data_IF_514329563910
#
_entry.id   IF_514329563910
#
_cell.length_a   1.000
_cell.length_b   1.000
_cell.length_c   1.000
_cell.angle_alpha   90.00
_cell.angle_beta   90.00
_cell.angle_gamma   90.00
#
_symmetry.space_group_name_H-M   'P 1'
#
loop_
_entity.id
_entity.type
_entity.pdbx_description
1 polymer ?
#
# COMPACT_ATOMS: atom_id res chain seq x y z
N UNK A 1 -14.37 -106.66 -32.93
CA UNK A 1 -14.06 -106.55 -34.05
C UNK A 1 -14.20 -105.08 -34.84
N UNK A 2 -13.25 -104.34 -34.76
CA UNK A 2 -13.48 -102.77 -35.21
C UNK A 2 -13.06 -102.47 -36.72
N UNK A 3 -14.13 -102.01 -37.11
CA UNK A 3 -14.23 -101.29 -38.53
C UNK A 3 -13.70 -99.56 -39.16
N UNK A 4 -12.85 -99.85 -39.46
CA UNK A 4 -13.03 -97.98 -39.98
C UNK A 4 -12.48 -98.45 -41.63
N UNK A 5 -12.60 -97.57 -42.25
CA UNK A 5 -12.53 -97.08 -44.27
C UNK A 5 -11.40 -95.83 -44.00
N UNK A 6 -10.17 -96.88 -45.10
CA UNK A 6 -9.54 -96.01 -45.54
C UNK A 6 -9.65 -94.79 -46.03
N UNK A 7 -9.12 -93.46 -45.83
CA UNK A 7 -9.67 -92.15 -46.06
C UNK A 7 -8.78 -92.03 -47.49
N UNK A 8 -7.71 -92.84 -48.09
CA UNK A 8 -6.82 -92.80 -49.49
C UNK A 8 -7.89 -93.48 -50.63
N UNK A 9 -8.22 -94.74 -50.14
CA UNK A 9 -9.04 -95.62 -51.05
C UNK A 9 -10.29 -96.10 -50.92
N UNK A 10 -11.30 -95.63 -50.12
CA UNK A 10 -12.13 -95.83 -49.51
C UNK A 10 -12.09 -97.79 -48.85
N UNK A 11 -11.49 -98.49 -49.09
CA UNK A 11 -11.14 -99.75 -48.40
C UNK A 11 -11.53 -99.62 -47.13
N UNK A 12 -12.85 -101.09 -46.63
CA UNK A 12 -13.00 -100.92 -45.36
C UNK A 12 -11.81 -102.01 -44.54
N UNK A 13 -11.04 -101.50 -43.82
CA UNK A 13 -10.12 -102.01 -42.75
C UNK A 13 -10.93 -102.52 -41.48
N UNK A 14 -10.59 -104.00 -41.45
CA UNK A 14 -11.15 -104.54 -40.16
C UNK A 14 -10.30 -104.73 -39.33
N UNK A 15 -10.18 -104.43 -37.88
CA UNK A 15 -8.92 -104.92 -37.14
C UNK A 15 -9.52 -105.31 -35.59
N UNK A 16 -8.53 -106.19 -35.10
CA UNK A 16 -9.79 -106.76 -33.89
C UNK A 16 -9.04 -106.17 -32.88
N UNK A 17 -7.64 -105.78 -32.80
CA UNK A 17 -7.51 -105.10 -31.18
C UNK A 17 -7.61 -103.68 -31.37
N UNK A 18 -8.56 -103.10 -30.29
CA UNK A 18 -8.66 -101.44 -29.75
C UNK A 18 -7.65 -100.80 -29.51
N UNK A 19 -6.77 -101.15 -29.50
CA UNK A 19 -5.43 -100.12 -29.12
C UNK A 19 -4.65 -99.97 -30.18
N UNK A 20 -4.72 -100.66 -31.38
CA UNK A 20 -3.35 -100.10 -32.73
C UNK A 20 -3.44 -98.92 -32.60
N UNK A 21 -2.79 -98.00 -32.87
CA UNK A 21 -2.99 -96.20 -33.13
C UNK A 21 -2.63 -96.40 -34.31
N UNK A 22 -2.30 -97.00 -34.89
CA UNK A 22 -1.37 -96.99 -36.81
C UNK A 22 -1.85 -98.26 -37.52
N UNK A 23 -3.02 -97.84 -38.05
CA UNK A 23 -3.23 -99.21 -38.78
C UNK A 23 -2.53 -99.00 -40.60
N UNK A 24 -1.60 -100.38 -41.11
CA UNK A 24 -1.40 -100.35 -42.52
C UNK A 24 -2.52 -100.46 -43.50
N UNK A 25 -3.43 -99.89 -44.85
CA UNK A 25 -4.33 -100.68 -45.39
C UNK A 25 -3.90 -101.00 -46.05
N UNK A 26 -4.30 -102.36 -46.13
CA UNK A 26 -3.85 -103.42 -47.29
C UNK A 26 -3.72 -103.40 -48.62
N UNK A 27 -4.96 -102.59 -49.22
CA UNK A 27 -5.05 -102.46 -50.58
C UNK A 27 -4.34 -101.32 -51.37
N UNK A 28 -3.81 -100.20 -50.61
CA UNK A 28 -3.10 -99.09 -50.79
C UNK A 28 -1.82 -98.45 -50.19
N UNK A 29 -1.46 -99.37 -49.43
CA UNK A 29 -0.34 -99.24 -48.56
C UNK A 29 -0.34 -97.98 -47.45
N UNK A 30 -1.35 -97.27 -47.26
CA UNK A 30 -1.46 -95.74 -45.91
C UNK A 30 -1.58 -96.49 -44.96
N UNK A 31 -0.74 -95.66 -44.44
CA UNK A 31 -1.10 -95.64 -42.63
C UNK A 31 -2.32 -94.90 -42.15
N UNK A 32 -3.24 -95.40 -41.27
CA UNK A 32 -4.19 -94.87 -41.16
C UNK A 32 -4.17 -94.63 -39.24
N UNK A 33 -4.06 -93.49 -38.91
CA UNK A 33 -4.03 -93.36 -37.52
C UNK A 33 -5.36 -93.08 -36.53
N UNK A 34 -5.63 -94.03 -35.79
CA UNK A 34 -6.86 -93.98 -35.07
C UNK A 34 -7.11 -94.11 -34.02
N UNK A 35 -8.13 -93.57 -32.68
CA UNK A 35 -8.13 -92.79 -31.41
C UNK A 35 -9.84 -93.03 -31.34
N UNK A 36 -9.33 -93.87 -30.60
CA UNK A 36 -11.23 -94.50 -30.26
C UNK A 36 -10.81 -94.73 -28.41
N UNK A 37 -11.62 -93.05 -28.34
CA UNK A 37 -11.97 -92.81 -26.74
C UNK A 37 -13.21 -92.43 -26.65
N UNK A 38 -14.29 -93.32 -25.84
CA UNK A 38 -15.82 -92.85 -25.82
C UNK A 38 -16.27 -93.33 -24.33
N UNK A 39 -16.27 -92.46 -23.66
CA UNK A 39 -17.08 -92.63 -22.39
C UNK A 39 -18.31 -92.60 -22.40
N UNK A 40 -19.15 -93.31 -22.41
CA UNK A 40 -20.63 -93.36 -21.84
C UNK A 40 -20.74 -93.41 -20.65
N UNK A 41 -21.16 -91.93 -20.27
CA UNK A 41 -22.20 -91.92 -19.12
C UNK A 41 -23.63 -90.85 -18.99
N UNK A 42 -24.53 -91.78 -19.22
CA UNK A 42 -25.98 -90.98 -19.35
C UNK A 42 -27.00 -91.15 -17.97
N UNK A 43 -27.35 -89.79 -18.20
CA UNK A 43 -28.20 -89.23 -16.94
C UNK A 43 -29.35 -89.23 -17.52
N UNK A 44 -30.27 -89.20 -17.84
CA UNK A 44 -31.86 -89.04 -18.06
C UNK A 44 -32.75 -87.63 -16.96
N UNK A 45 -33.01 -86.89 -17.88
CA UNK A 45 -33.58 -85.84 -17.53
C UNK A 45 -34.53 -85.04 -18.19
N UNK A 46 -36.27 -84.80 -17.31
CA UNK A 46 -37.39 -84.62 -18.32
C UNK A 46 -36.96 -83.19 -19.17
N UNK A 47 -37.83 -83.18 -19.78
CA UNK A 47 -37.91 -81.94 -20.85
C UNK A 47 -39.28 -81.47 -20.47
N UNK A 48 -39.41 -79.82 -20.08
CA UNK A 48 -40.85 -79.17 -20.01
C UNK A 48 -40.52 -77.84 -20.56
N UNK A 49 -41.51 -77.83 -22.09
CA UNK A 49 -40.95 -76.53 -22.88
C UNK A 49 -41.98 -75.25 -22.14
N UNK A 50 -41.48 -74.38 -21.85
CA UNK A 50 -42.25 -73.06 -21.59
C UNK A 50 -42.08 -72.58 -23.09
N UNK A 51 -43.48 -71.93 -23.61
CA UNK A 51 -43.89 -71.33 -24.59
C UNK A 51 -44.05 -69.82 -24.47
N UNK A 52 -42.84 -69.25 -24.91
CA UNK A 52 -42.52 -67.90 -24.65
C UNK A 52 -43.24 -66.78 -25.86
N UNK A 53 -44.07 -65.97 -25.80
CA UNK A 53 -44.72 -64.91 -26.48
C UNK A 53 -43.64 -64.21 -27.02
N UNK A 54 -43.20 -64.51 -27.94
CA UNK A 54 -41.76 -63.28 -28.35
C UNK A 54 -42.52 -61.45 -28.89
N UNK A 55 -43.70 -61.73 -29.23
CA UNK A 55 -44.12 -60.38 -29.37
C UNK A 55 -44.35 -59.28 -28.39
N UNK A 56 -44.67 -59.81 -27.39
CA UNK A 56 -45.30 -58.95 -26.15
C UNK A 56 -43.79 -58.77 -25.23
N UNK A 57 -42.74 -60.02 -25.41
CA UNK A 57 -41.13 -59.31 -24.83
C UNK A 57 -40.83 -58.09 -25.71
N UNK A 58 -41.06 -58.31 -26.98
CA UNK A 58 -40.43 -57.49 -27.94
C UNK A 58 -40.90 -55.82 -27.51
N UNK A 59 -42.65 -55.93 -27.82
CA UNK A 59 -42.74 -54.73 -27.01
C UNK A 59 -42.74 -54.19 -25.39
N UNK A 60 -42.45 -54.72 -24.68
CA UNK A 60 -41.84 -54.48 -23.54
C UNK A 60 -40.55 -53.73 -22.98
N UNK A 61 -39.79 -54.70 -23.92
CA UNK A 61 -38.12 -54.34 -24.41
C UNK A 61 -38.13 -52.62 -24.87
N UNK A 62 -39.26 -52.30 -25.54
CA UNK A 62 -39.03 -51.68 -26.82
C UNK A 62 -39.09 -49.59 -26.10
N UNK A 63 -39.97 -50.26 -24.96
CA UNK A 63 -40.47 -49.47 -23.60
C UNK A 63 -40.25 -49.39 -22.94
N UNK A 64 -39.04 -50.12 -22.11
CA UNK A 64 -38.34 -49.96 -21.40
C UNK A 64 -37.25 -49.25 -21.73
N UNK A 65 -36.52 -49.66 -23.14
CA UNK A 65 -35.64 -48.90 -23.60
C UNK A 65 -35.75 -47.01 -23.91
N UNK A 66 -37.11 -46.86 -24.50
CA UNK A 66 -37.29 -45.84 -24.41
C UNK A 66 -37.48 -44.87 -23.11
N UNK A 67 -37.88 -45.34 -21.99
CA UNK A 67 -37.71 -45.10 -20.44
C UNK A 67 -35.99 -45.10 -20.21
N UNK A 68 -35.55 -45.73 -20.45
CA UNK A 68 -33.94 -45.98 -20.01
C UNK A 68 -33.15 -44.85 -20.63
N UNK A 69 -34.08 -44.61 -22.14
CA UNK A 69 -33.16 -43.53 -22.87
C UNK A 69 -33.08 -42.21 -22.52
N UNK A 70 -34.16 -41.87 -21.52
CA UNK A 70 -34.53 -40.23 -21.15
C UNK A 70 -34.12 -40.30 -19.81
N UNK A 71 -34.30 -41.73 -19.23
CA UNK A 71 -34.01 -41.61 -17.75
C UNK A 71 -32.50 -41.56 -17.30
N UNK A 72 -31.99 -42.09 -18.13
CA UNK A 72 -30.03 -42.39 -18.02
C UNK A 72 -29.32 -40.95 -17.81
N UNK A 73 -29.42 -40.17 -18.37
CA UNK A 73 -29.09 -38.76 -18.55
C UNK A 73 -29.53 -37.98 -16.99
N UNK A 74 -30.55 -37.78 -16.63
CA UNK A 74 -31.05 -37.58 -15.60
C UNK A 74 -30.33 -37.86 -14.34
N UNK A 75 -30.49 -38.94 -14.01
CA UNK A 75 -29.62 -40.29 -13.03
C UNK A 75 -28.11 -39.92 -12.96
N UNK A 76 -27.84 -39.97 -13.80
CA UNK A 76 -26.24 -39.87 -14.62
C UNK A 76 -25.24 -38.07 -13.72
N UNK A 77 -26.15 -37.24 -14.18
CA UNK A 77 -26.49 -35.64 -13.58
C UNK A 77 -26.69 -35.90 -12.07
N UNK A 78 -27.28 -36.39 -11.94
CA UNK A 78 -27.86 -36.58 -9.92
C UNK A 78 -26.67 -36.80 -9.42
N UNK A 79 -26.03 -38.00 -9.78
CA UNK A 79 -25.11 -39.17 -9.43
C UNK A 79 -23.55 -38.29 -9.41
N UNK A 80 -23.50 -37.76 -10.52
CA UNK A 80 -22.16 -36.87 -10.51
C UNK A 80 -21.91 -35.90 -9.49
N UNK A 81 -23.52 -34.67 -9.32
CA UNK A 81 -23.45 -33.58 -8.25
C UNK A 81 -23.33 -34.24 -7.04
N UNK A 82 -23.91 -35.60 -6.85
CA UNK A 82 -23.65 -36.15 -5.47
C UNK A 82 -22.72 -36.49 -4.99
N UNK A 83 -21.80 -36.97 -6.09
CA UNK A 83 -20.33 -37.17 -6.36
C UNK A 83 -19.30 -36.21 -5.65
N UNK A 84 -19.47 -34.77 -6.87
CA UNK A 84 -19.21 -33.58 -6.77
C UNK A 84 -19.47 -32.95 -4.69
N UNK A 85 -20.62 -33.12 -4.45
CA UNK A 85 -21.05 -32.96 -3.34
C UNK A 85 -20.29 -33.20 -2.07
N UNK A 86 -20.16 -34.50 -2.45
CA UNK A 86 -19.54 -35.43 -1.32
C UNK A 86 -17.95 -35.27 -1.39
N UNK A 87 -17.13 -34.87 -3.00
CA UNK A 87 -15.72 -34.34 -2.87
C UNK A 87 -15.71 -32.89 -2.05
N UNK A 88 -16.28 -32.19 -1.99
CA UNK A 88 -16.53 -30.92 -1.43
C UNK A 88 -16.77 -31.06 -0.02
N UNK A 89 -17.38 -31.70 0.70
CA UNK A 89 -17.19 -31.97 1.76
C UNK A 89 -16.13 -32.46 2.42
N UNK A 90 -15.69 -33.46 1.88
CA UNK A 90 -14.61 -34.54 2.35
C UNK A 90 -13.25 -33.18 2.27
N UNK A 91 -13.61 -32.13 1.21
CA UNK A 91 -12.10 -31.60 1.08
C UNK A 91 -12.54 -30.08 2.46
N UNK A 92 -13.47 -29.86 2.57
CA UNK A 92 -13.56 -29.33 3.80
C UNK A 92 -13.36 -29.45 4.81
N UNK A 93 -14.03 -31.13 5.11
CA UNK A 93 -13.70 -31.54 6.58
C UNK A 93 -11.85 -31.42 6.57
N UNK A 94 -11.49 -32.11 5.35
CA UNK A 94 -10.18 -32.00 5.86
C UNK A 94 -9.36 -30.98 6.00
N UNK A 95 -9.73 -29.23 5.19
CA UNK A 95 -9.43 -28.28 5.46
C UNK A 95 -9.58 -27.15 6.87
N UNK A 96 -10.29 -28.44 7.85
CA UNK A 96 -11.51 -28.09 8.87
C UNK A 96 -10.10 -28.74 9.45
N UNK A 97 -9.81 -29.60 9.24
CA UNK A 97 -8.70 -30.52 10.29
C UNK A 97 -7.46 -29.86 10.26
N UNK A 98 -7.03 -29.31 9.31
CA UNK A 98 -5.74 -28.51 9.00
C UNK A 98 -5.69 -27.34 9.71
N UNK A 99 -6.70 -26.91 9.66
CA UNK A 99 -7.02 -25.42 10.71
C UNK A 99 -7.25 -25.98 11.63
N UNK A 100 -7.62 -26.80 12.36
CA UNK A 100 -8.08 -27.24 14.04
C UNK A 100 -5.93 -27.44 14.36
N UNK A 101 -5.25 -28.02 13.30
CA UNK A 101 -4.16 -28.48 13.48
C UNK A 101 -3.38 -27.36 13.88
N UNK A 102 -3.27 -26.45 12.85
CA UNK A 102 -2.32 -25.59 12.65
C UNK A 102 -2.88 -24.30 14.48
N UNK A 103 -4.32 -24.18 14.45
CA UNK A 103 -4.65 -23.41 15.80
C UNK A 103 -4.44 -23.74 17.39
N UNK A 104 -3.67 -25.44 16.89
CA UNK A 104 -3.37 -26.13 18.22
C UNK A 104 -1.84 -25.59 18.10
N UNK A 105 -1.34 -26.03 17.13
CA UNK A 105 0.42 -25.44 16.86
C UNK A 105 0.62 -24.27 17.43
N UNK A 106 0.13 -23.32 16.85
CA UNK A 106 0.08 -21.87 16.94
C UNK A 106 -0.31 -21.53 18.49
N UNK A 107 -1.38 -22.28 19.34
CA UNK A 107 -1.23 -22.19 20.20
C UNK A 107 -0.50 -22.40 21.34
N UNK A 108 0.16 -23.87 21.11
CA UNK A 108 1.46 -24.75 21.55
C UNK A 108 2.73 -23.65 21.35
N UNK A 109 2.91 -22.59 20.35
CA UNK A 109 4.03 -22.02 20.23
C UNK A 109 3.78 -20.74 21.13
N UNK A 110 2.75 -19.88 20.61
CA UNK A 110 2.59 -18.94 21.73
C UNK A 110 2.92 -19.56 23.50
N UNK A 111 2.17 -21.09 23.48
CA UNK A 111 2.72 -20.65 25.03
C UNK A 111 4.30 -21.30 25.23
N UNK A 112 4.77 -21.71 24.38
CA UNK A 112 6.40 -21.95 24.92
C UNK A 112 7.28 -20.12 24.65
N UNK A 113 6.45 -19.55 24.05
CA UNK A 113 6.91 -18.11 23.90
C UNK A 113 6.81 -17.25 25.02
N UNK A 114 5.34 -17.24 25.80
CA UNK A 114 5.36 -16.61 26.86
C UNK A 114 6.11 -17.31 28.15
N UNK A 115 6.13 -18.72 28.18
CA UNK A 115 7.25 -19.30 29.31
C UNK A 115 8.40 -19.03 28.98
N UNK A 116 9.33 -18.55 27.76
CA UNK A 116 10.14 -18.07 27.43
C UNK A 116 10.49 -16.84 27.66
N UNK A 117 9.84 -16.04 27.37
CA UNK A 117 9.36 -14.77 27.63
C UNK A 117 9.53 -14.37 29.30
N UNK A 118 8.11 -14.88 30.07
CA UNK A 118 8.57 -14.83 31.22
C UNK A 118 9.91 -14.84 32.29
N UNK A 119 9.97 -16.57 31.99
CA UNK A 119 11.66 -16.65 32.31
C UNK A 119 12.93 -16.02 31.85
N UNK A 120 12.67 -15.14 30.83
CA UNK A 120 13.68 -13.86 30.35
C UNK A 120 14.09 -12.36 31.27
N UNK A 121 12.36 -12.39 31.62
CA UNK A 121 12.09 -11.33 32.37
C UNK A 121 12.13 -11.60 33.91
N UNK A 122 12.46 -12.61 34.47
CA UNK A 122 12.42 -12.96 35.70
C UNK A 122 14.23 -12.89 35.74
N UNK A 123 15.07 -13.31 34.91
CA UNK A 123 16.58 -13.07 34.76
C UNK A 123 17.20 -11.91 34.91
N UNK A 124 16.53 -10.99 34.12
CA UNK A 124 16.61 -9.28 33.86
C UNK A 124 16.45 -8.74 35.13
N UNK A 125 15.23 -9.38 35.92
CA UNK A 125 14.54 -8.42 36.91
C UNK A 125 15.81 -8.96 38.12
N UNK A 126 16.18 -9.81 38.34
CA UNK A 126 17.06 -10.46 39.09
C UNK A 126 18.62 -10.10 38.75
N UNK A 127 18.92 -9.48 37.21
CA UNK A 127 20.41 -9.17 37.32
C UNK A 127 20.04 -7.27 37.73
N UNK A 128 18.92 -6.65 37.43
CA UNK A 128 18.84 -5.31 37.61
C UNK A 128 18.76 -4.96 38.76
N UNK A 129 17.65 -6.01 39.63
CA UNK A 129 17.76 -6.02 41.19
C UNK A 129 19.28 -6.23 41.81
N UNK A 130 19.91 -7.09 41.73
CA UNK A 130 21.46 -7.21 42.13
C UNK A 130 22.00 -6.07 41.67
N UNK A 131 22.29 -5.55 40.36
CA UNK A 131 22.84 -4.20 40.14
C UNK A 131 22.44 -2.76 41.00
N UNK A 132 20.87 -2.40 40.89
CA UNK A 132 20.46 -1.64 42.17
C UNK A 132 21.07 -1.95 43.75
N UNK A 133 21.06 -3.39 44.07
CA UNK A 133 21.33 -3.14 45.12
C UNK A 133 22.81 -3.11 45.60
N UNK A 134 23.64 -3.59 44.51
CA UNK A 134 25.04 -2.73 44.36
C UNK A 134 25.24 -1.24 44.44
N UNK A 135 24.47 -0.76 43.84
CA UNK A 135 24.52 0.78 43.70
C UNK A 135 23.66 1.37 44.92
N UNK A 136 22.82 0.88 45.91
CA UNK A 136 22.51 1.21 47.20
C UNK A 136 23.40 1.07 48.31
N UNK A 137 23.98 -0.13 47.85
CA UNK A 137 25.59 -0.50 49.13
C UNK A 137 26.23 0.57 49.18
N UNK A 138 26.87 0.93 47.82
CA UNK A 138 27.71 1.71 47.13
C UNK A 138 27.45 3.43 47.70
N UNK A 139 26.61 3.65 47.70
CA UNK A 139 25.72 4.69 48.17
C UNK A 139 25.83 4.93 49.84
N UNK A 140 25.31 3.43 50.31
CA UNK A 140 25.52 3.58 52.00
C UNK A 140 26.64 3.75 52.11
N UNK A 141 28.01 3.30 51.85
CA UNK A 141 29.35 2.90 52.06
C UNK A 141 30.25 4.10 51.90
N UNK A 142 30.08 4.99 51.01
CA UNK A 142 30.37 6.40 50.47
C UNK A 142 29.74 7.97 50.66
N UNK A 143 28.19 7.84 51.90
CA UNK A 143 27.75 8.85 51.68
C UNK A 143 28.05 10.39 52.03
N UNK A 144 29.50 10.05 53.02
CA UNK A 144 29.98 11.53 52.98
C UNK A 144 30.72 12.19 51.11
N UNK A 145 30.82 11.35 50.18
CA UNK A 145 31.78 11.54 48.87
C UNK A 145 30.59 12.04 48.27
N UNK A 146 29.55 11.34 47.83
CA UNK A 146 28.13 11.64 47.36
C UNK A 146 27.60 12.88 47.77
N UNK A 147 27.48 13.13 48.60
CA UNK A 147 26.92 14.44 49.38
C UNK A 147 28.15 15.56 48.49
N UNK A 148 29.61 16.32 48.83
CA UNK A 148 30.75 16.65 48.38
C UNK A 148 30.04 16.59 47.30
N UNK A 149 30.04 15.55 45.92
CA UNK A 149 30.00 15.61 44.68
C UNK A 149 28.51 16.06 44.32
N UNK A 150 27.33 16.32 45.13
CA UNK A 150 26.20 16.84 44.88
C UNK A 150 26.16 18.05 44.71
N UNK A 151 27.00 19.01 46.31
CA UNK A 151 26.86 20.23 46.67
C UNK A 151 27.95 20.79 45.31
N UNK A 152 29.19 20.11 45.11
CA UNK A 152 29.78 20.33 44.05
C UNK A 152 28.91 20.83 42.92
N UNK A 153 28.10 20.00 42.29
CA UNK A 153 27.35 19.96 40.72
C UNK A 153 26.53 21.11 41.46
N UNK A 154 25.51 21.16 42.79
CA UNK A 154 24.55 22.11 43.04
C UNK A 154 25.21 23.89 42.25
N UNK A 155 26.77 23.62 43.16
CA UNK A 155 27.32 24.86 43.31
C UNK A 155 27.78 25.49 41.54
N UNK A 156 28.08 24.44 40.97
CA UNK A 156 28.03 24.73 39.09
C UNK A 156 27.33 25.28 38.90
N UNK A 157 26.10 24.80 39.07
CA UNK A 157 25.05 25.03 38.67
C UNK A 157 24.55 26.56 38.65
N UNK A 158 24.69 26.91 40.06
CA UNK A 158 24.14 28.23 40.77
C UNK A 158 25.65 29.53 40.14
N UNK A 159 26.44 29.03 39.82
CA UNK A 159 27.62 29.66 39.09
C UNK A 159 27.58 30.06 37.73
N UNK A 160 26.90 29.02 37.00
CA UNK A 160 26.47 29.14 35.43
C UNK A 160 25.23 30.27 35.50
N UNK A 161 24.33 30.31 36.68
CA UNK A 161 22.96 31.27 36.24
C UNK A 161 23.67 33.01 36.15
N UNK A 162 24.43 33.12 37.26
CA UNK A 162 25.35 34.06 37.17
C UNK A 162 25.96 34.71 36.23
N UNK A 163 26.67 33.40 35.81
CA UNK A 163 27.55 33.98 34.12
C UNK A 163 26.48 33.93 33.16
N UNK A 164 25.49 33.79 32.86
CA UNK A 164 24.70 33.89 32.11
C UNK A 164 23.85 34.76 32.17
N UNK A 165 23.45 35.40 33.47
CA UNK A 165 22.73 36.91 33.53
C UNK A 165 24.09 37.55 33.21
N UNK A 166 25.18 38.27 33.22
CA UNK A 166 26.32 38.89 33.05
C UNK A 166 26.63 38.69 31.70
N UNK A 167 26.42 37.65 30.84
CA UNK A 167 26.19 37.49 29.79
C UNK A 167 25.04 38.00 28.77
N UNK A 168 24.24 37.73 29.33
CA UNK A 168 22.86 38.74 28.50
C UNK A 168 22.68 40.24 28.98
N UNK A 169 23.06 40.97 29.73
CA UNK A 169 23.37 42.37 29.69
C UNK A 169 24.56 42.68 29.10
N UNK A 170 25.53 42.13 28.79
CA UNK A 170 26.76 42.33 27.72
C UNK A 170 25.80 42.29 26.35
N UNK A 171 25.43 41.60 25.91
CA UNK A 171 24.56 41.25 24.88
C UNK A 171 23.71 42.67 24.75
N UNK A 172 22.63 42.68 25.32
CA UNK A 172 22.12 43.95 25.14
C UNK A 172 22.52 45.06 25.28
N UNK A 173 23.82 45.74 26.05
CA UNK A 173 24.58 46.33 25.67
C UNK A 173 25.26 46.79 24.40
N UNK A 174 25.54 45.57 24.10
CA UNK A 174 26.64 45.55 22.33
C UNK A 174 25.07 45.74 21.43
N UNK A 175 23.99 45.09 21.78
CA UNK A 175 23.13 45.73 20.87
C UNK A 175 22.61 46.82 21.22
N UNK A 176 22.51 47.47 22.16
CA UNK A 176 21.95 48.93 22.40
C UNK A 176 23.21 49.52 21.55
N UNK A 177 24.07 49.80 22.04
CA UNK A 177 25.83 50.33 21.10
C UNK A 177 25.37 49.72 19.25
N UNK A 178 25.34 49.13 19.16
CA UNK A 178 25.00 48.91 17.21
C UNK A 178 24.14 49.24 16.51
N UNK A 179 23.07 49.32 17.64
CA UNK A 179 21.55 50.51 16.88
C UNK A 179 22.33 51.86 17.24
N UNK A 180 22.77 52.37 17.70
CA UNK A 180 23.40 53.81 17.86
C UNK A 180 24.03 54.16 17.03
N UNK A 181 24.93 53.05 16.67
CA UNK A 181 26.10 53.11 15.34
C UNK A 181 25.31 53.17 14.44
N UNK A 182 24.23 52.46 14.08
CA UNK A 182 23.18 52.26 12.85
C UNK A 182 22.69 53.46 12.59
N UNK A 183 21.94 54.29 13.40
CA UNK A 183 21.68 55.40 13.76
C UNK A 183 22.67 56.50 13.32
N UNK A 184 23.65 56.74 14.19
CA UNK A 184 24.49 57.86 13.65
C UNK A 184 24.87 57.56 12.14
N UNK A 185 25.23 56.09 11.57
CA UNK A 185 25.78 56.17 10.23
C UNK A 185 24.41 56.41 9.21
N UNK A 186 23.35 56.10 9.52
CA UNK A 186 22.05 56.50 9.10
C UNK A 186 22.08 58.44 8.89
N UNK A 187 22.47 58.77 10.31
CA UNK A 187 22.39 60.46 10.00
C UNK A 187 23.46 60.65 8.86
N UNK A 188 24.56 60.10 9.18
CA UNK A 188 25.90 60.59 8.24
C UNK A 188 25.66 60.26 7.36
N UNK A 189 25.06 58.99 6.59
CA UNK A 189 24.56 58.92 4.96
C UNK A 189 23.33 59.49 4.67
N UNK A 190 22.60 60.68 5.41
CA UNK A 190 21.75 61.75 4.72
C UNK A 190 22.40 62.74 5.24
N UNK A 191 23.21 63.09 6.21
CA UNK A 191 23.75 63.96 5.92
C UNK A 191 24.92 64.42 4.47
N UNK A 192 25.32 63.60 4.31
CA UNK A 192 26.43 63.09 3.00
C UNK A 192 25.54 63.15 1.73
N UNK A 193 24.02 62.77 1.34
CA UNK A 193 23.37 63.09 0.16
C UNK A 193 22.83 64.32 0.36
N UNK A 194 22.23 64.87 1.63
CA UNK A 194 21.72 66.38 1.25
C UNK A 194 23.24 66.87 1.18
N UNK A 195 24.49 67.00 1.53
CA UNK A 195 25.30 67.97 1.03
C UNK A 195 25.42 67.99 -0.06
N UNK A 196 24.90 67.02 -1.30
CA UNK A 196 25.02 66.65 -2.57
C UNK A 196 23.85 67.38 -3.07
N UNK A 197 23.04 67.53 -2.53
CA UNK A 197 21.91 68.25 -2.85
C UNK A 197 20.75 66.85 -3.38
N UNK A 198 20.74 65.67 -2.61
CA UNK A 198 19.84 65.38 -2.69
C UNK A 198 18.97 64.97 -1.61
N UNK A 199 17.74 64.43 -1.75
CA UNK A 199 16.78 64.66 -0.88
C UNK A 199 16.13 62.72 -0.82
N UNK A 200 15.63 62.28 0.48
CA UNK A 200 15.07 60.67 0.65
C UNK A 200 13.62 60.95 0.10
N UNK A 201 13.15 60.12 -0.54
CA UNK A 201 11.83 60.29 -0.77
C UNK A 201 10.66 59.73 0.17
N UNK A 202 10.00 60.28 0.84
CA UNK A 202 8.81 60.19 2.11
C UNK A 202 8.18 58.78 1.51
N UNK A 203 7.67 58.52 2.66
CA UNK A 203 6.60 57.60 2.34
C UNK A 203 5.18 58.28 2.20
N UNK A 204 4.71 58.04 0.66
CA UNK A 204 3.64 58.42 0.46
C UNK A 204 2.77 57.63 -0.38
N UNK A 205 1.25 57.73 -0.38
CA UNK A 205 0.73 56.97 -0.92
C UNK A 205 -0.32 57.21 -1.93
N UNK A 206 -0.85 56.94 -2.46
CA UNK A 206 -1.66 57.42 -4.25
C UNK A 206 -3.18 57.27 -3.24
N UNK A 207 -3.27 56.85 -1.83
CA UNK A 207 -4.92 56.99 -1.33
C UNK A 207 -4.76 58.32 -0.59
N UNK A 208 -3.64 59.17 -0.46
CA UNK A 208 -4.00 60.46 0.42
C UNK A 208 -4.20 61.62 -0.37
N UNK A 209 -4.47 62.37 0.35
CA UNK A 209 -5.15 64.05 -0.52
C UNK A 209 -4.20 64.21 -0.65
N UNK A 210 -3.64 64.91 -2.18
CA UNK A 210 -2.87 65.32 -3.02
C UNK A 210 -2.15 66.71 -2.30
N UNK A 211 -3.06 67.57 -1.50
CA UNK A 211 -2.08 68.60 -0.83
C UNK A 211 -1.40 67.84 0.17
N UNK A 212 -1.42 67.14 1.08
CA UNK A 212 -0.68 66.67 2.33
C UNK A 212 0.64 65.55 1.65
N UNK A 213 0.38 65.19 0.49
CA UNK A 213 1.17 64.61 -0.70
C UNK A 213 2.75 65.66 -0.62
N UNK A 214 2.02 66.72 -1.44
CA UNK A 214 2.47 68.02 -1.48
C UNK A 214 3.46 68.35 -0.68
N UNK A 215 2.93 68.48 0.21
CA UNK A 215 2.99 69.23 2.07
C UNK A 215 4.35 68.49 2.63
N UNK A 216 3.93 66.72 2.13
CA UNK A 216 5.28 65.98 2.76
C UNK A 216 6.22 66.21 1.71
N UNK A 217 6.16 66.18 0.77
CA UNK A 217 7.79 66.27 -0.58
C UNK A 217 8.45 68.23 -0.29
N UNK A 218 7.09 68.60 0.07
CA UNK A 218 8.13 70.18 0.47
C UNK A 218 8.71 70.04 1.78
N UNK A 219 8.05 69.74 2.95
CA UNK A 219 9.19 68.94 4.26
C UNK A 219 9.98 68.30 3.85
N UNK A 220 10.14 67.35 3.19
CA UNK A 220 11.42 66.85 2.48
C UNK A 220 12.32 67.13 2.14
N UNK A 221 12.01 68.54 1.41
CA UNK A 221 12.97 69.21 0.54
C UNK A 221 13.05 68.92 -0.85
N UNK A 222 12.23 68.82 -1.47
CA UNK A 222 12.30 68.88 -2.45
C UNK A 222 11.63 70.26 -3.35
N UNK A 223 11.86 70.78 -3.91
CA UNK A 223 12.04 72.53 -4.52
C UNK A 223 11.32 72.33 -6.06
N UNK A 224 11.50 71.50 -6.70
CA UNK A 224 10.62 70.95 -8.26
C UNK A 224 9.21 70.42 -8.03
N UNK A 225 7.97 70.83 -7.46
CA UNK A 225 6.84 70.12 -6.84
C UNK A 225 6.00 70.97 -8.34
N UNK A 226 5.75 70.07 -9.43
CA UNK A 226 4.38 70.68 -10.20
C UNK A 226 2.87 70.38 -10.07
N UNK A 227 1.97 71.15 -9.91
CA UNK A 227 1.07 70.96 -9.29
C UNK A 227 0.15 70.89 -10.80
N UNK A 228 -0.59 69.99 -11.09
CA UNK A 228 -1.74 69.38 -11.96
C UNK A 228 -2.86 68.89 -11.92
N UNK A 229 -3.54 70.07 -11.52
CA UNK A 229 -4.94 69.78 -11.13
C UNK A 229 -5.83 69.50 -12.33
N UNK A 230 -6.24 68.07 -12.41
CA UNK A 230 -7.34 67.61 -13.88
C UNK A 230 -8.98 68.17 -13.51
N UNK A 231 -9.48 69.00 -14.04
CA UNK A 231 -11.15 69.55 -14.12
C UNK A 231 -11.78 68.09 -14.76
N UNK A 232 -11.71 67.14 -13.83
CA UNK A 232 -13.09 66.30 -14.15
C UNK A 232 -13.69 65.29 -13.83
N UNK A 233 -14.21 66.07 -12.17
CA UNK A 233 -14.78 65.92 -11.28
C UNK A 233 -16.06 66.54 -11.74
N UNK A 234 -17.23 66.14 -11.64
CA UNK A 234 -18.70 66.76 -12.10
C UNK A 234 -19.12 65.80 -10.65
N UNK A 235 -20.35 66.94 -10.23
CA UNK A 235 -20.85 66.55 -8.80
C UNK A 235 -21.53 65.59 -9.08
N UNK A 236 -21.69 64.36 -8.51
CA UNK A 236 -22.30 62.96 -8.13
C UNK A 236 -21.56 61.67 -8.48
N UNK A 237 -20.30 62.15 -9.28
CA UNK A 237 -18.98 60.50 -9.45
C UNK A 237 -18.56 60.41 -7.59
N UNK A 238 -17.87 59.18 -8.26
CA UNK A 238 -17.17 58.41 -6.72
C UNK A 238 -15.46 58.76 -6.83
N UNK A 239 -15.56 59.78 -7.50
CA UNK A 239 -14.10 60.37 -6.63
C UNK A 239 -13.88 61.79 -5.90
N UNK A 240 -13.04 62.28 -5.29
CA UNK A 240 -12.78 63.05 -4.37
C UNK A 240 -12.36 64.33 -5.00
N UNK A 241 -12.25 65.86 -4.06
CA UNK A 241 -11.62 66.60 -4.69
C UNK A 241 -10.24 66.46 -4.12
N UNK A 242 -8.93 66.56 -4.61
CA UNK A 242 -8.39 66.24 -4.00
C UNK A 242 -7.48 64.66 -3.97
N UNK A 243 -7.91 63.71 -4.77
CA UNK A 243 -7.71 62.19 -4.98
C UNK A 243 -6.84 62.52 -5.87
N UNK A 244 -5.40 61.86 -5.83
CA UNK A 244 -4.10 61.51 -6.71
C UNK A 244 -4.74 60.50 -8.03
N UNK A 245 -4.17 61.52 -9.09
CA UNK A 245 -4.62 60.60 -10.37
C UNK A 245 -3.40 59.75 -10.54
N UNK A 246 -1.88 60.92 -10.22
CA UNK A 246 -0.59 59.87 -10.79
C UNK A 246 0.87 61.31 -10.08
N UNK A 247 1.36 60.17 -9.81
CA UNK A 247 2.63 60.78 -9.28
C UNK A 247 3.62 60.52 -10.10
N UNK A 248 4.62 61.07 -10.93
CA UNK A 248 5.66 60.99 -11.32
C UNK A 248 6.73 62.04 -10.99
N UNK A 249 8.10 60.95 -11.11
CA UNK A 249 9.60 61.39 -10.45
C UNK A 249 10.20 61.27 -11.66
N UNK A 250 10.86 62.47 -12.26
CA UNK A 250 11.75 62.34 -13.27
C UNK A 250 11.31 61.64 -14.62
N UNK A 251 9.38 62.04 -14.47
CA UNK A 251 8.99 61.20 -15.89
C UNK A 251 8.48 60.30 -15.51
N UNK A 252 8.99 59.56 -14.58
CA UNK A 252 8.35 58.21 -14.61
C UNK A 252 7.14 57.65 -13.15
N UNK A 253 6.28 57.23 -13.50
CA UNK A 253 5.31 56.66 -12.87
C UNK A 253 5.84 56.02 -11.39
N UNK A 254 6.79 55.04 -11.95
CA UNK A 254 7.25 54.78 -10.31
C UNK A 254 8.71 55.57 -9.66
N UNK A 255 8.19 55.23 -8.47
CA UNK A 255 9.73 55.67 -7.86
C UNK A 255 9.53 54.85 -6.53
N UNK A 256 10.97 54.69 -5.66
CA UNK A 256 10.66 53.72 -4.61
C UNK A 256 11.00 55.23 -3.71
N UNK A 257 10.18 54.42 -2.37
CA UNK A 257 9.99 55.33 -1.20
C UNK A 257 11.26 54.98 -0.36
N UNK A 258 11.71 55.66 0.00
CA UNK A 258 13.39 55.15 0.70
C UNK A 258 14.74 56.22 -0.22
N UNK A 259 14.69 55.97 -1.11
CA UNK A 259 15.74 56.31 -2.31
C UNK A 259 16.14 57.34 -2.33
N UNK A 260 16.92 57.85 -3.23
CA UNK A 260 17.30 59.16 -2.68
C UNK A 260 17.15 59.93 -3.96
N UNK A 261 16.91 61.24 -4.37
CA UNK A 261 16.50 61.85 -5.40
C UNK A 261 17.34 63.32 -5.30
N UNK A 262 18.10 64.12 -6.35
CA UNK A 262 18.10 65.48 -6.48
C UNK A 262 16.93 66.01 -5.99
N UNK A 263 17.28 67.33 -5.36
CA UNK A 263 16.41 68.29 -4.90
C UNK A 263 15.04 68.83 -5.91
N UNK A 264 15.91 69.08 -7.04
CA UNK A 264 15.35 69.88 -8.18
C UNK A 264 14.70 68.81 -9.11
N UNK A 265 15.20 67.63 -8.92
CA UNK A 265 13.85 66.47 -9.25
C UNK A 265 12.50 67.03 -9.96
N UNK A 266 12.11 66.35 -11.04
CA UNK A 266 10.26 67.02 -11.20
C UNK A 266 9.34 65.96 -10.68
N UNK A 267 9.04 66.64 -10.10
CA UNK A 267 8.07 65.72 -9.40
C UNK A 267 6.42 66.28 -9.88
N UNK A 268 5.64 65.49 -10.87
CA UNK A 268 4.45 66.15 -11.20
C UNK A 268 3.54 65.47 -10.03
N UNK A 269 2.44 66.31 -9.89
CA UNK A 269 1.24 65.81 -9.00
C UNK A 269 -0.27 65.97 -9.64
N UNK A 270 -0.73 64.88 -10.11
CA UNK A 270 -2.06 64.85 -10.81
C UNK A 270 -2.83 64.52 -10.30
N UNK A 271 -4.04 65.11 -9.73
CA UNK A 271 -4.99 65.35 -9.26
C UNK A 271 -6.18 65.99 -9.38
N UNK A 272 -7.61 65.30 -9.06
CA UNK A 272 -9.07 65.66 -9.42
C UNK A 272 -9.55 66.75 -8.94
N UNK A 273 -9.68 67.73 -9.65
CA UNK A 273 -10.98 69.10 -9.06
C UNK A 273 -11.96 69.18 -9.98
N UNK A 274 -12.62 70.33 -9.48
CA UNK A 274 -13.94 70.51 -9.99
C UNK A 274 -13.92 71.61 -11.07
N UNK A 275 -14.83 70.82 -11.94
CA UNK A 275 -14.65 72.11 -13.65
C UNK A 275 -15.49 73.18 -12.69
N UNK A 276 -14.65 74.51 -12.62
CA UNK A 276 -15.02 76.18 -12.10
C UNK A 276 -15.75 76.03 -13.62
N UNK A 277 -16.96 76.16 -14.37
CA UNK A 277 -17.41 76.93 -15.51
C UNK A 277 -17.66 78.27 -14.44
#
# INVERSE_FOLDING_TARGET
>A
MWSAKCPKCGAKILFEDANAKVIQCASCGAQVRVNINVNYNYSKSEHTEHIVDDAKIKQAQNVDRVINLFASPIEERRAKKKAEEERIQREADQAERIRKEQEAKDAEEQRAYEEWASAQHEKHARQAGRAIAKAINYYRANERKILISVVLIVALLACRGVYDSINQKREQELAAHQAELARLKDEEIAASHLAMGEVRMPNISMSEDARDVMKKLRDAGFINIVDQPKQDLVLGKNHAQYDIIEITVDGAPSFKTGDWYPLDTEIVVSYHTYIFE
#
